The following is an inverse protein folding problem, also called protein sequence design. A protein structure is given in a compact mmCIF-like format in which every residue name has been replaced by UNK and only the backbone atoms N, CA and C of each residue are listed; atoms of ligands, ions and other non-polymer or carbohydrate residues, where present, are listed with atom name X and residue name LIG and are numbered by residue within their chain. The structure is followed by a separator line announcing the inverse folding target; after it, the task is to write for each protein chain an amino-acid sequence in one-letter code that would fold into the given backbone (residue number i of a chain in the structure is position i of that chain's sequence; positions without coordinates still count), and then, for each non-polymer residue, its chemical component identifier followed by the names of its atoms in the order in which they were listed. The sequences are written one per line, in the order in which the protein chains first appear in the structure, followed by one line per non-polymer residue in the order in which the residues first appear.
data_IF_586566942327
#
_entry.id   IF_586566942327
#
_cell.length_a   1.000
_cell.length_b   1.000
_cell.length_c   1.000
_cell.angle_alpha   90.00
_cell.angle_beta   90.00
_cell.angle_gamma   90.00
#
_symmetry.space_group_name_H-M   'P 1'
#
loop_
_entity.id
_entity.type
_entity.pdbx_description
1 polymer ?
#
# COMPACT_ATOMS: atom_id res chain seq x y z
N UNK A 1 -10.56 10.97 -27.61
CA UNK A 1 -12.04 11.14 -26.09
C UNK A 1 -10.75 11.46 -24.84
N UNK A 2 -11.16 12.13 -23.99
CA UNK A 2 -10.77 12.76 -22.90
C UNK A 2 -11.12 12.23 -21.84
N UNK A 3 -10.24 11.67 -21.35
CA UNK A 3 -10.70 10.39 -20.08
C UNK A 3 -10.62 11.54 -18.22
N UNK A 4 -11.41 11.20 -17.81
CA UNK A 4 -11.33 12.19 -16.32
C UNK A 4 -10.22 11.17 -15.51
N UNK A 5 -9.15 10.99 -15.62
CA UNK A 5 -7.51 10.40 -15.21
C UNK A 5 -8.18 10.54 -13.26
N UNK A 6 -8.62 11.94 -12.69
CA UNK A 6 -8.61 11.96 -11.69
C UNK A 6 -9.44 11.04 -10.83
N UNK A 7 -10.98 11.53 -11.47
CA UNK A 7 -11.88 9.84 -11.52
C UNK A 7 -11.54 8.80 -11.46
N UNK A 8 -11.20 8.26 -12.32
CA UNK A 8 -10.65 6.79 -12.39
C UNK A 8 -9.86 6.65 -10.90
N UNK A 9 -8.65 7.82 -10.91
CA UNK A 9 -8.53 7.24 -9.49
C UNK A 9 -8.97 7.33 -8.25
N UNK A 10 -10.03 8.04 -8.04
CA UNK A 10 -10.95 8.22 -7.29
C UNK A 10 -11.65 6.92 -7.00
N UNK A 11 -12.17 6.57 -7.75
CA UNK A 11 -12.35 5.47 -7.91
C UNK A 11 -11.87 3.94 -7.49
N UNK A 12 -10.94 4.47 -8.34
CA UNK A 12 -9.88 3.06 -7.43
C UNK A 12 -9.76 3.22 -6.10
N UNK A 13 -9.80 3.93 -5.75
CA UNK A 13 -9.11 4.15 -3.92
C UNK A 13 -10.74 3.84 -3.27
N UNK A 14 -11.68 4.40 -3.77
CA UNK A 14 -13.28 3.58 -2.98
C UNK A 14 -13.65 2.09 -3.25
N UNK A 15 -13.26 1.45 -4.35
CA UNK A 15 -12.88 0.50 -4.01
C UNK A 15 -12.46 -0.12 -3.25
N UNK A 16 -11.27 0.57 -2.91
CA UNK A 16 -9.96 -0.04 -1.69
C UNK A 16 -10.82 -0.05 -0.59
N UNK A 17 -11.70 0.62 -0.19
CA UNK A 17 -12.03 1.19 1.00
C UNK A 17 -12.42 -0.08 1.78
N UNK A 18 -12.16 -0.46 3.36
CA UNK A 18 -12.88 -1.10 3.82
C UNK A 18 -14.37 -1.50 4.01
N UNK A 19 -15.22 -0.64 3.93
CA UNK A 19 -16.21 -0.33 4.00
C UNK A 19 -16.98 -0.84 2.34
N UNK A 20 -16.15 -0.73 1.52
CA UNK A 20 -17.03 -1.45 0.08
C UNK A 20 -15.89 -2.85 0.05
N UNK A 21 -14.80 -2.50 -0.14
CA UNK A 21 -14.08 -3.49 -0.42
C UNK A 21 -14.60 -4.58 -2.15
N UNK A 22 -14.71 -3.50 -3.02
CA UNK A 22 -14.87 -4.01 -4.39
C UNK A 22 -13.11 -4.50 -5.27
N UNK A 23 -13.05 -5.69 -4.96
CA UNK A 23 -11.41 -6.04 -5.64
C UNK A 23 -11.44 -6.23 -7.00
N UNK A 24 -12.78 -6.95 -7.45
CA UNK A 24 -13.15 -6.89 -9.01
C UNK A 24 -13.14 -5.42 -9.68
N UNK A 25 -13.93 -4.60 -8.92
CA UNK A 25 -13.94 -3.26 -9.38
C UNK A 25 -12.50 -2.25 -9.41
N UNK A 26 -11.82 -2.46 -8.28
CA UNK A 26 -10.33 -2.31 -8.32
C UNK A 26 -9.55 -2.72 -9.40
N UNK A 27 -9.28 -4.19 -9.55
CA UNK A 27 -8.33 -4.89 -10.74
C UNK A 27 -9.13 -3.65 -11.97
N UNK A 28 -10.79 -4.03 -12.28
CA UNK A 28 -11.18 -3.74 -13.47
C UNK A 28 -10.69 -2.52 -13.87
N UNK A 29 -10.21 -1.74 -12.92
CA UNK A 29 -9.48 0.09 -13.32
C UNK A 29 -8.07 -0.11 -14.04
N UNK A 30 -7.52 -1.22 -13.97
CA UNK A 30 -5.72 -1.02 -14.49
C UNK A 30 -6.12 -2.10 -15.95
N UNK A 31 -5.14 -1.74 -17.06
CA UNK A 31 -5.24 -2.34 -18.01
C UNK A 31 -4.63 -3.55 -17.80
N UNK A 32 -4.48 -4.58 -18.68
CA UNK A 32 -4.49 -6.50 -18.39
C UNK A 32 -3.12 -6.51 -18.38
N UNK A 33 -1.87 -6.01 -18.87
CA UNK A 33 -0.29 -5.57 -18.11
C UNK A 33 -0.38 -4.60 -17.46
N UNK A 34 -1.37 -4.42 -16.43
CA UNK A 34 -0.86 -3.14 -15.18
C UNK A 34 -0.21 -4.07 -14.42
N UNK A 35 0.15 -2.95 -13.72
CA UNK A 35 1.64 -3.25 -12.53
C UNK A 35 0.95 -2.39 -11.14
N UNK A 36 1.13 -2.84 -10.18
CA UNK A 36 1.56 -1.91 -8.60
C UNK A 36 2.76 -2.53 -8.19
N UNK A 37 3.53 -1.03 -8.02
CA UNK A 37 4.92 -1.32 -7.33
C UNK A 37 4.51 -0.65 -6.03
N UNK A 38 5.11 -1.61 -4.69
CA UNK A 38 5.44 -0.69 -3.89
C UNK A 38 6.79 -0.32 -3.23
N UNK A 39 7.05 0.91 -3.34
CA UNK A 39 8.18 1.17 -3.37
C UNK A 39 8.87 1.32 -1.83
N UNK A 40 7.95 0.72 -0.51
CA UNK A 40 8.12 0.10 0.43
C UNK A 40 8.41 -1.05 0.37
N UNK A 41 9.35 -1.73 1.05
CA UNK A 41 10.18 -3.50 0.77
C UNK A 41 9.09 -4.34 1.51
N UNK A 42 8.96 -4.96 0.55
CA UNK A 42 8.92 -6.39 1.28
C UNK A 42 9.98 -6.93 2.45
N UNK A 43 9.81 -7.63 3.38
CA UNK A 43 10.21 -7.58 4.74
C UNK A 43 10.53 -9.30 3.99
N UNK A 44 11.83 -9.53 3.89
CA UNK A 44 12.04 -10.71 3.49
C UNK A 44 13.30 -11.74 4.17
N UNK A 45 13.36 -12.59 4.34
CA UNK A 45 14.21 -13.39 5.23
C UNK A 45 15.93 -12.68 5.05
N UNK A 46 16.53 -12.33 3.58
CA UNK A 46 17.23 -12.10 2.95
C UNK A 46 17.51 -10.92 2.91
N UNK A 47 16.78 -9.59 3.64
CA UNK A 47 16.47 -7.87 3.44
C UNK A 47 15.23 -7.65 3.09
N UNK A 48 15.31 -6.37 2.53
CA UNK A 48 14.18 -5.35 2.26
C UNK A 48 14.00 -5.40 0.67
N UNK A 49 13.25 -6.48 0.00
CA UNK A 49 12.84 -6.31 -1.73
C UNK A 49 11.62 -5.33 -1.91
N UNK A 50 11.94 -5.02 -3.11
CA UNK A 50 10.32 -4.36 -4.02
C UNK A 50 9.99 -5.23 -4.13
N UNK A 51 8.44 -5.40 -3.73
CA UNK A 51 7.21 -6.08 -3.79
C UNK A 51 5.99 -4.95 -5.20
N UNK A 52 6.09 -6.34 -5.62
CA UNK A 52 5.53 -6.17 -7.29
C UNK A 52 4.51 -6.74 -7.78
N UNK A 53 3.11 -6.67 -8.37
CA UNK A 53 2.10 -7.23 -8.29
C UNK A 53 1.54 -6.90 -9.93
N UNK A 54 1.10 -8.19 -10.58
CA UNK A 54 0.91 -8.01 -12.35
C UNK A 54 -0.52 -9.21 -12.11
N UNK A 55 -1.53 -8.34 -12.93
CA UNK A 55 -2.39 -9.66 -13.33
C UNK A 55 -3.25 -10.02 -12.54
N UNK A 56 -3.39 -10.93 -12.29
CA UNK A 56 -4.05 -11.82 -11.39
C UNK A 56 -4.08 -11.19 -9.89
N UNK A 57 -2.37 -11.06 -9.78
CA UNK A 57 -2.17 -10.59 -8.47
C UNK A 57 -2.43 -9.54 -8.05
N UNK A 58 -2.87 -8.29 -9.24
CA UNK A 58 -3.00 -6.91 -8.64
C UNK A 58 -4.25 -6.71 -6.93
N UNK A 59 -5.15 -8.07 -6.88
CA UNK A 59 -6.04 -7.41 -6.31
C UNK A 59 -5.88 -8.03 -5.33
N UNK A 60 -4.16 -8.91 -4.63
CA UNK A 60 -4.13 -9.48 -3.88
C UNK A 60 -3.61 -8.36 -2.59
N UNK A 61 -2.96 -7.08 -2.89
CA UNK A 61 -2.62 -5.89 -2.49
C UNK A 61 -4.21 -5.56 -1.57
N UNK A 62 -4.83 -5.39 -2.23
CA UNK A 62 -6.30 -4.56 -1.54
C UNK A 62 -6.96 -5.82 -0.52
N UNK A 63 -6.71 -7.08 -0.82
CA UNK A 63 -7.39 -8.31 0.34
C UNK A 63 -6.65 -7.96 1.54
N UNK A 64 -5.22 -7.89 1.58
CA UNK A 64 -4.02 -8.04 1.97
C UNK A 64 -4.14 -7.21 2.97
N UNK A 65 -4.54 -5.58 2.88
CA UNK A 65 -4.32 -4.76 3.04
C UNK A 65 -5.89 -4.65 4.11
N UNK A 66 -7.04 -4.94 3.21
CA UNK A 66 -8.12 -5.09 4.37
C UNK A 66 -8.37 -6.25 5.43
N UNK A 67 -7.11 -7.51 5.18
CA UNK A 67 -7.24 -8.65 6.13
C UNK A 67 -6.37 -7.83 7.73
N UNK A 68 -5.84 -6.62 7.70
CA UNK A 68 -4.71 -6.07 8.32
C UNK A 68 -5.83 -5.44 9.10
N UNK A 69 -6.31 -4.49 8.24
CA UNK A 69 -7.28 -3.32 8.59
C UNK A 69 -8.73 -3.32 7.65
N UNK A 70 -9.25 -4.12 8.69
CA UNK A 70 -10.85 -4.36 7.87
C UNK A 70 -11.60 -2.85 7.85
N UNK A 71 -11.17 -2.14 8.34
CA UNK A 71 -11.68 -0.57 8.73
C UNK A 71 -10.57 0.44 7.35
N UNK A 72 -9.90 0.07 6.71
CA UNK A 72 -9.07 0.97 6.07
C UNK A 72 -9.70 2.07 5.12
N UNK A 73 -9.37 3.19 5.67
CA UNK A 73 -9.50 4.50 4.68
C UNK A 73 -8.55 5.33 4.49
N UNK A 74 -8.85 5.93 2.93
CA UNK A 74 -7.62 6.81 2.60
C UNK A 74 -8.01 8.13 2.21
N UNK A 75 -7.38 8.37 3.78
CA UNK A 75 -8.06 10.38 3.73
C UNK A 75 -7.03 11.13 2.30
N UNK A 76 -7.24 11.34 1.29
CA UNK A 76 -6.68 11.96 0.36
C UNK A 76 -6.96 13.64 0.58
N UNK A 77 -5.62 13.82 0.42
CA UNK A 77 -5.08 15.36 1.31
C UNK A 77 -5.02 16.37 -0.35
N UNK A 78 -4.34 15.70 -1.07
CA UNK A 78 -3.45 16.60 -2.20
C UNK A 78 -4.06 15.39 -3.43
N UNK A 79 -4.40 16.16 -4.46
CA UNK A 79 -4.36 15.30 -5.77
C UNK A 79 -3.88 16.27 -7.07
N UNK A 80 -3.37 15.79 -7.95
CA UNK A 80 -2.64 16.42 -8.91
C UNK A 80 -2.70 15.48 -10.08
N UNK A 81 -3.08 16.29 -10.89
CA UNK A 81 -3.40 15.55 -12.24
C UNK A 81 -2.07 16.55 -13.00
N UNK A 82 -1.29 15.65 -13.99
CA UNK A 82 -0.36 15.75 -15.38
C UNK A 82 -1.05 14.98 -16.29
N UNK A 83 -1.35 15.36 -16.96
CA UNK A 83 -1.76 14.43 -18.27
C UNK A 83 -2.09 13.28 -17.46
N UNK A 84 -1.33 12.17 -18.46
CA UNK A 84 -1.26 10.75 -17.65
C UNK A 84 -0.76 10.14 -16.34
N UNK A 85 -0.73 11.23 -15.69
CA UNK A 85 -0.01 11.04 -14.52
C UNK A 85 -1.03 11.89 -13.41
N UNK A 86 -0.95 11.15 -11.93
CA UNK A 86 -2.29 11.76 -11.06
C UNK A 86 -1.11 11.06 -9.94
N UNK A 87 -0.42 12.25 -9.16
CA UNK A 87 0.11 12.26 -7.50
C UNK A 87 -0.78 12.42 -6.58
N UNK A 88 -0.98 12.05 -5.65
CA UNK A 88 -1.97 11.91 -4.72
C UNK A 88 -1.37 11.75 -3.42
N UNK A 89 -1.31 12.54 -1.79
CA UNK A 89 -0.49 12.95 -1.01
C UNK A 89 -1.78 12.09 0.07
N UNK A 90 -1.50 11.31 0.92
CA UNK A 90 -3.09 11.02 1.32
C UNK A 90 -2.55 9.55 2.79
N UNK A 91 -3.22 10.08 3.77
CA UNK A 91 -2.97 9.18 4.98
C UNK A 91 -4.13 7.91 4.46
N UNK A 92 -3.41 6.65 4.73
CA UNK A 92 -3.80 5.39 5.07
C UNK A 92 -4.42 5.05 6.98
N UNK A 93 -5.27 4.89 6.85
CA UNK A 93 -6.03 5.00 8.30
C UNK A 93 -6.59 3.50 8.36
N UNK A 94 -6.95 3.01 9.66
CA UNK A 94 -7.40 1.97 10.14
C UNK A 94 -7.12 1.43 11.49
N UNK A 95 -7.68 0.25 11.59
CA UNK A 95 -7.70 0.19 12.83
C UNK A 95 -6.92 -1.87 12.71
N UNK A 96 -5.95 -2.20 13.77
CA UNK A 96 -4.95 -3.45 13.42
C UNK A 96 -6.05 -4.17 14.26
N UNK A 97 -6.64 -5.05 13.01
CA UNK A 97 -7.67 -6.04 13.65
C UNK A 97 -6.77 -7.33 13.21
N UNK A 98 -5.95 -8.24 11.60
CA UNK A 98 -5.74 -8.54 11.31
C UNK A 98 -4.57 -8.93 11.59
N UNK A 99 -4.23 -10.62 11.73
CA UNK A 99 -2.48 -10.80 12.47
C UNK A 99 -1.51 -10.74 11.11
N UNK A 100 -0.53 -9.62 11.36
CA UNK A 100 0.23 -9.30 10.22
C UNK A 100 1.68 -10.38 10.49
N UNK A 101 2.25 -11.23 9.32
CA UNK A 101 3.14 -12.87 9.02
C UNK A 101 4.00 -12.04 8.75
N UNK A 102 5.23 -12.65 9.98
CA UNK A 102 6.83 -11.78 9.20
C UNK A 102 7.44 -13.03 9.33
N UNK A 103 8.84 -12.87 8.57
CA UNK A 103 9.45 -14.12 8.43
C UNK A 103 9.92 -14.91 10.10
N UNK A 104 9.88 -13.50 11.11
CA UNK A 104 10.25 -14.19 12.55
C UNK A 104 9.24 -14.59 13.25
N UNK A 105 7.89 -14.36 12.52
CA UNK A 105 6.57 -14.97 13.52
C UNK A 105 5.00 -13.88 13.06
N UNK A 106 4.14 -14.20 14.13
CA UNK A 106 3.25 -13.53 13.72
C UNK A 106 3.17 -12.11 14.56
N UNK A 107 3.46 -10.65 14.59
CA UNK A 107 2.46 -9.84 15.21
C UNK A 107 1.11 -10.17 15.19
N UNK A 108 0.65 -10.26 16.43
CA UNK A 108 -0.83 -10.29 17.38
C UNK A 108 -1.25 -9.23 16.83
N UNK A 109 -2.74 -8.81 16.47
CA UNK A 109 -3.81 -7.65 16.23
C UNK A 109 -3.53 -7.06 18.04
N UNK A 110 -3.76 -5.94 17.68
CA UNK A 110 -3.28 -4.74 18.79
C UNK A 110 -4.72 -3.89 19.64
N UNK A 111 -5.69 -3.95 18.25
CA UNK A 111 -6.99 -3.04 17.74
C UNK A 111 -5.96 -1.30 17.98
N UNK A 112 -4.52 -1.40 17.51
CA UNK A 112 -4.27 -0.34 17.34
C UNK A 112 -4.85 0.41 16.20
N UNK A 113 -4.52 2.24 16.37
CA UNK A 113 -5.51 2.99 15.08
C UNK A 113 -3.85 3.13 14.57
N UNK A 114 -3.97 3.35 13.40
CA UNK A 114 -2.82 3.78 12.17
C UNK A 114 -3.32 4.85 11.62
N UNK A 115 -2.50 5.32 10.99
CA UNK A 115 -2.55 7.18 10.38
C UNK A 115 -1.14 6.83 9.63
N UNK A 116 -1.15 6.34 8.33
CA UNK A 116 0.08 6.02 7.42
C UNK A 116 0.54 7.16 6.56
N UNK A 117 1.37 8.34 6.75
CA UNK A 117 1.47 9.00 5.70
C UNK A 117 1.48 8.26 4.36
N UNK A 118 1.67 8.51 3.11
CA UNK A 118 1.35 7.74 2.14
C UNK A 118 1.88 8.95 0.78
N UNK A 119 2.65 8.50 -0.16
CA UNK A 119 2.25 9.41 -1.67
C UNK A 119 1.98 8.10 -2.76
N UNK A 120 1.40 8.61 -3.80
CA UNK A 120 1.28 7.57 -4.36
C UNK A 120 1.24 8.17 -6.05
N UNK A 121 1.94 7.66 -7.08
CA UNK A 121 1.95 8.20 -8.30
C UNK A 121 1.29 6.50 -9.31
N UNK A 122 0.09 7.10 -9.93
CA UNK A 122 -0.77 7.01 -10.84
C UNK A 122 -0.54 7.21 -12.33
N UNK A 123 -0.10 6.32 -13.29
CA UNK A 123 -0.05 6.29 -14.45
C UNK A 123 -1.07 5.61 -15.61
N UNK A 124 -1.81 6.56 -16.37
CA UNK A 124 -2.91 6.45 -17.44
C UNK A 124 -2.99 6.09 -18.43
N UNK A 125 -3.09 5.54 -18.82
CA UNK A 125 -3.49 5.62 -20.83
C UNK A 125 -4.81 5.18 -21.23
N UNK A 126 -5.30 5.79 -22.12
CA UNK A 126 -6.86 5.37 -22.37
C UNK A 126 -8.02 5.17 -21.31
N UNK A 127 -7.92 5.50 -20.76
CA UNK A 127 -8.71 5.36 -19.23
C UNK A 127 -8.48 4.15 -18.76
N UNK A 128 -7.28 3.61 -18.41
CA UNK A 128 -6.75 2.12 -17.41
C UNK A 128 -5.73 3.01 -17.15
N UNK A 129 -5.68 1.79 -16.07
CA UNK A 129 -4.11 2.41 -14.84
C UNK A 129 -3.31 1.89 -15.51
N UNK A 130 -1.96 2.09 -15.92
CA UNK A 130 -1.01 0.88 -16.17
C UNK A 130 -0.29 0.45 -15.14
N UNK A 131 -0.04 1.70 -14.26
CA UNK A 131 1.24 1.59 -13.42
C UNK A 131 0.44 2.45 -11.72
N UNK A 132 0.63 1.71 -10.96
CA UNK A 132 0.65 2.40 -9.63
C UNK A 132 2.05 1.87 -8.77
N UNK A 133 2.55 3.33 -8.71
CA UNK A 133 3.51 3.22 -7.42
C UNK A 133 3.01 4.03 -6.14
N UNK A 134 3.24 2.66 -4.87
CA UNK A 134 2.90 3.22 -3.66
C UNK A 134 4.02 3.20 -2.84
N UNK A 135 4.10 5.16 -2.41
CA UNK A 135 5.51 4.89 -1.24
C UNK A 135 4.59 5.13 0.09
N UNK A 136 3.94 4.23 0.97
CA UNK A 136 3.47 3.99 2.25
C UNK A 136 4.87 4.21 3.16
N UNK A 137 4.82 4.59 4.22
CA UNK A 137 5.70 5.24 5.34
C UNK A 137 5.43 4.27 5.96
N UNK A 138 5.83 2.67 6.09
CA UNK A 138 5.87 1.32 6.63
C UNK A 138 6.39 1.58 7.88
N UNK A 139 7.23 2.12 7.91
CA UNK A 139 8.17 2.40 9.71
C UNK A 139 7.22 2.99 10.27
N UNK A 140 6.55 3.97 9.94
CA UNK A 140 5.46 4.83 10.99
C UNK A 140 4.21 3.69 10.86
N UNK A 141 4.00 2.85 10.02
CA UNK A 141 2.85 1.48 10.02
C UNK A 141 3.40 0.63 11.57
N UNK A 142 4.49 0.55 11.08
CA UNK A 142 4.76 -0.94 12.25
C UNK A 142 5.19 -0.17 13.53
N UNK A 143 6.20 1.05 13.97
CA UNK A 143 5.80 1.77 15.20
C UNK A 143 4.01 2.02 15.60
N UNK A 144 3.31 2.08 15.26
CA UNK A 144 1.87 2.77 15.17
C UNK A 144 1.37 1.34 16.30
N UNK A 145 1.69 0.04 14.73
CA UNK A 145 0.68 -1.52 15.67
C UNK A 145 2.06 -1.95 16.99
N UNK A 146 3.23 -1.06 16.97
CA UNK A 146 3.88 -1.99 18.66
C UNK A 146 5.08 -2.17 17.60
N UNK A 147 5.64 -2.36 16.28
CA UNK A 147 6.60 -3.00 16.41
C UNK A 147 7.97 -1.89 15.97
N UNK A 148 8.82 -1.79 17.10
CA UNK A 148 9.69 -0.67 17.26
C UNK A 148 11.15 -0.63 16.68
N UNK A 149 11.29 -0.09 15.79
CA UNK A 149 12.96 0.02 15.50
C UNK A 149 13.93 0.17 16.65
N UNK A 150 14.79 -1.04 17.28
CA UNK A 150 15.53 -0.77 17.97
C UNK A 150 17.16 -0.96 17.44
N UNK A 151 17.54 0.47 17.81
CA UNK A 151 19.19 1.25 17.62
C UNK A 151 20.30 0.20 18.20
N UNK A 152 19.72 -0.05 19.45
CA UNK A 152 20.36 -0.72 20.74
C UNK A 152 20.93 -2.20 20.11
N UNK A 153 19.82 -3.22 19.25
CA UNK A 153 20.11 -4.13 18.74
C UNK A 153 21.13 -4.06 17.78
N UNK A 154 20.76 -3.30 16.86
CA UNK A 154 21.52 -3.11 16.07
C UNK A 154 22.78 -2.42 15.99
N UNK A 155 22.87 -1.84 16.95
CA UNK A 155 24.09 -1.41 17.50
C UNK A 155 25.16 -3.09 17.85
N UNK A 156 23.93 -3.43 19.10
CA UNK A 156 24.71 -4.73 19.44
C UNK A 156 25.01 -5.94 18.48
N UNK A 157 24.18 -5.82 17.39
CA UNK A 157 24.96 -6.91 16.10
C UNK A 157 26.08 -7.00 15.91
N UNK A 158 26.76 -8.25 15.69
CA UNK A 158 28.11 -8.23 14.86
C UNK A 158 27.91 -7.48 13.52
N UNK A 159 29.02 -6.75 12.97
CA UNK A 159 29.43 -6.15 11.81
C UNK A 159 29.22 -7.55 10.75
N UNK A 160 28.15 -7.64 9.78
CA UNK A 160 27.98 -9.10 8.77
C UNK A 160 29.33 -8.94 7.97
N UNK A 161 29.72 -9.74 7.80
CA UNK A 161 31.26 -9.92 7.22
C UNK A 161 31.07 -9.53 6.07
N UNK A 162 32.09 -8.67 5.66
CA UNK A 162 31.58 -7.61 4.17
C UNK A 162 32.22 -9.02 2.99
#
# INVERSE_FOLDING_TARGET
MTYDNEAIVRHAYHTAEGSVLDVAGFVGSFAADGVIDLGHARIEPSGVGQESHRGAHLGELVHRIAKLFPDVHRELHRVNVLGGTVAVELSIQGTFLGPLETPAGIVQPTGAKVDIPCADIWYLRDGKIERFDCYAMSSTMLAQIGVRPDFASAVAAPAAAR
#
